data_IF_847875438096
#
_entry.id   IF_847875438096
#
_cell.length_a   1.000
_cell.length_b   1.000
_cell.length_c   1.000
_cell.angle_alpha   90.00
_cell.angle_beta   90.00
_cell.angle_gamma   90.00
#
_symmetry.space_group_name_H-M   'P 1'
#
loop_
_entity.id
_entity.type
_entity.pdbx_description
1 polymer ?
#
# COMPACT_ATOMS: atom_id res chain seq x y z
N UNK A 1 -16.60 14.38 0.62
CA UNK A 1 -14.85 13.81 1.50
C UNK A 1 -14.08 13.62 1.10
N UNK A 2 -14.36 12.50 0.81
CA UNK A 2 -13.38 11.29 -0.51
C UNK A 2 -12.69 12.26 -1.59
N UNK A 3 -13.07 12.98 -2.48
CA UNK A 3 -12.91 13.55 -3.34
C UNK A 3 -11.92 14.63 -2.88
N UNK A 4 -11.99 15.65 -1.48
CA UNK A 4 -11.17 16.58 -1.19
C UNK A 4 -9.59 16.00 -0.48
N UNK A 5 -9.90 15.04 0.46
CA UNK A 5 -8.92 14.31 0.47
C UNK A 5 -7.89 13.64 -0.57
N UNK A 6 -8.57 12.82 -2.15
CA UNK A 6 -7.61 12.29 -2.61
C UNK A 6 -7.26 13.57 -3.08
N UNK A 7 -7.84 14.81 -3.49
CA UNK A 7 -7.17 15.70 -4.29
C UNK A 7 -5.98 16.25 -3.75
N UNK A 8 -5.97 16.46 -2.17
CA UNK A 8 -4.78 17.19 -1.56
C UNK A 8 -3.87 15.72 -1.53
N UNK A 9 -3.88 14.38 -1.40
CA UNK A 9 -3.35 13.70 -1.53
C UNK A 9 -2.63 13.64 -2.72
N UNK A 10 -3.23 13.29 -3.93
CA UNK A 10 -2.62 13.92 -5.32
C UNK A 10 -1.63 14.88 -5.49
N UNK A 11 -2.10 16.00 -4.78
CA UNK A 11 -0.91 17.25 -4.98
C UNK A 11 0.27 16.95 -3.74
N UNK A 12 -0.14 16.69 -2.86
CA UNK A 12 1.35 16.32 -2.71
C UNK A 12 2.09 14.72 -2.49
N UNK A 13 1.35 13.99 -3.20
CA UNK A 13 2.32 12.85 -3.79
C UNK A 13 3.32 12.79 -5.30
N UNK A 14 4.10 11.68 -4.93
CA UNK A 14 5.09 11.63 -5.70
C UNK A 14 4.67 10.58 -6.54
N UNK A 15 4.76 10.52 -8.39
CA UNK A 15 4.58 9.80 -9.26
C UNK A 15 3.42 8.91 -9.19
N UNK A 16 2.25 9.17 -9.98
CA UNK A 16 1.05 8.19 -10.74
C UNK A 16 1.16 6.99 -9.83
N UNK A 17 1.13 6.85 -8.15
CA UNK A 17 0.94 5.68 -7.21
C UNK A 17 -0.09 5.53 -7.35
N UNK A 18 -0.85 4.27 -7.74
CA UNK A 18 -1.95 4.35 -7.32
C UNK A 18 -2.54 3.65 -5.91
N UNK A 19 -3.72 3.75 -5.18
CA UNK A 19 -3.24 3.19 -4.15
C UNK A 19 -3.08 1.51 -3.40
N UNK A 20 -3.40 0.84 -4.71
CA UNK A 20 -3.38 -0.55 -4.74
C UNK A 20 -1.07 -0.65 -4.93
N UNK A 21 -0.96 0.07 -5.73
CA UNK A 21 0.46 -0.15 -5.96
C UNK A 21 1.22 0.17 -4.50
N UNK A 22 0.52 0.64 -3.48
CA UNK A 22 1.03 1.43 -2.79
C UNK A 22 1.30 0.49 -1.53
N UNK A 23 -0.35 0.18 -1.42
CA UNK A 23 -0.48 -1.34 -0.83
C UNK A 23 0.66 -2.54 -0.75
N UNK A 24 0.83 -2.61 -1.93
CA UNK A 24 1.55 -3.71 -2.22
C UNK A 24 3.07 -3.65 -2.07
N UNK A 25 3.63 -2.15 -1.94
CA UNK A 25 4.92 -2.00 -1.67
C UNK A 25 5.31 -1.94 -0.37
N UNK A 26 3.82 -1.37 0.65
CA UNK A 26 3.71 -1.41 1.82
C UNK A 26 3.94 -2.65 2.38
N UNK A 27 2.86 -4.10 1.88
CA UNK A 27 3.12 -5.03 2.27
C UNK A 27 4.41 -6.03 2.32
N UNK A 28 5.14 -5.45 0.91
CA UNK A 28 6.75 -5.79 0.49
C UNK A 28 8.02 -5.35 1.89
N UNK A 29 7.66 -4.12 1.83
CA UNK A 29 8.54 -3.13 2.75
C UNK A 29 8.25 -4.33 4.34
N UNK A 30 6.98 -4.07 4.71
CA UNK A 30 6.93 -4.96 5.87
C UNK A 30 7.38 -6.41 6.12
N UNK A 31 7.25 -7.14 4.52
CA UNK A 31 7.86 -8.78 4.81
C UNK A 31 9.13 -8.76 4.34
N UNK A 32 10.16 -8.40 3.98
CA UNK A 32 11.07 -7.85 3.44
C UNK A 32 12.46 -9.21 3.81
N UNK A 33 11.59 -9.30 5.32
CA UNK A 33 13.24 -10.39 5.57
C UNK A 33 11.92 -11.73 5.33
N UNK A 34 11.25 -11.84 4.45
CA UNK A 34 10.39 -13.08 4.33
C UNK A 34 10.06 -13.22 3.23
N UNK A 35 10.12 -14.40 2.33
CA UNK A 35 10.08 -14.44 1.00
C UNK A 35 8.35 -14.26 0.78
N UNK A 36 7.98 -13.36 0.06
CA UNK A 36 6.95 -13.18 -0.57
C UNK A 36 6.52 -13.81 -1.93
N UNK A 37 5.75 -13.68 -2.34
CA UNK A 37 5.12 -14.96 -3.53
C UNK A 37 3.84 -13.58 -4.36
N UNK A 38 3.64 -14.26 -5.30
CA UNK A 38 2.33 -13.50 -5.68
C UNK A 38 0.97 -13.92 -5.30
N UNK A 39 1.13 -15.52 -4.73
CA UNK A 39 0.21 -15.72 -4.26
C UNK A 39 -0.71 -15.34 -2.93
N UNK A 40 0.53 -14.73 -2.37
CA UNK A 40 0.48 -13.97 -1.13
C UNK A 40 -0.51 -12.71 -0.60
N UNK A 41 0.16 -12.11 -2.29
CA UNK A 41 -0.35 -10.12 -2.91
C UNK A 41 -2.05 -11.15 -2.91
N UNK A 42 -2.35 -11.93 -3.84
CA UNK A 42 -3.70 -12.52 -4.03
C UNK A 42 -4.53 -12.74 -2.96
N UNK A 43 -4.00 -13.04 -2.07
CA UNK A 43 -4.62 -13.89 -0.52
C UNK A 43 -4.93 -12.51 0.26
N UNK A 44 -3.80 -11.88 0.66
CA UNK A 44 -3.68 -10.72 1.45
C UNK A 44 -5.01 -9.32 1.32
N UNK A 45 -4.79 -9.24 0.03
CA UNK A 45 -5.78 -8.00 -0.59
C UNK A 45 -6.97 -9.02 -1.48
N UNK A 46 -7.15 -10.41 -1.20
CA UNK A 46 -8.58 -10.84 -1.65
C UNK A 46 -8.52 -10.28 -3.38
N UNK A 47 -7.75 -10.42 -4.11
CA UNK A 47 -7.50 -9.77 -5.73
C UNK A 47 -7.50 -11.26 -6.54
N UNK A 48 -7.82 -10.90 -7.27
CA UNK A 48 -7.89 -12.14 -8.80
C UNK A 48 -6.52 -12.30 -9.16
N UNK A 49 -6.25 -13.57 -9.34
CA UNK A 49 -4.80 -14.07 -10.06
C UNK A 49 -4.28 -12.96 -11.16
N UNK A 50 -5.33 -12.92 -12.10
CA UNK A 50 -5.27 -12.17 -13.28
C UNK A 50 -4.82 -10.85 -13.26
N UNK A 51 -5.82 -10.13 -11.79
CA UNK A 51 -5.51 -8.76 -11.82
C UNK A 51 -4.18 -8.66 -11.07
N UNK A 52 -3.25 -9.51 -10.36
CA UNK A 52 -2.30 -9.01 -9.50
C UNK A 52 -1.57 -8.96 -10.49
N UNK A 53 -1.24 -10.23 -11.31
CA UNK A 53 -0.41 -10.48 -12.59
C UNK A 53 0.29 -8.87 -13.31
N UNK A 54 -1.45 -8.40 -13.27
CA UNK A 54 -1.30 -6.94 -14.28
C UNK A 54 -1.04 -6.41 -13.65
N UNK A 55 -0.90 -5.88 -11.76
CA UNK A 55 -0.32 -4.68 -11.73
C UNK A 55 1.10 -4.80 -11.23
N UNK A 56 1.26 -6.24 -10.90
CA UNK A 56 2.80 -6.52 -10.93
C UNK A 56 3.64 -6.42 -11.90
N UNK A 57 2.86 -6.75 -13.15
CA UNK A 57 3.46 -6.47 -14.23
C UNK A 57 4.11 -4.94 -13.98
N UNK A 58 3.40 -4.17 -14.16
CA UNK A 58 3.41 -2.77 -14.37
C UNK A 58 3.98 -2.35 -13.00
N UNK A 59 4.07 -2.56 -11.91
CA UNK A 59 5.34 -1.95 -10.87
C UNK A 59 6.63 -2.64 -11.54
N UNK A 60 6.84 -3.57 -11.72
CA UNK A 60 8.01 -4.36 -12.65
C UNK A 60 8.78 -3.37 -13.58
N UNK A 61 7.60 -3.12 -14.33
CA UNK A 61 8.24 -1.62 -15.87
C UNK A 61 8.45 -0.48 -15.31
N UNK A 62 7.72 -0.10 -13.73
CA UNK A 62 8.46 1.11 -13.66
C UNK A 62 9.39 0.77 -12.30
N UNK A 63 10.01 -0.31 -12.15
CA UNK A 63 11.14 -0.65 -11.41
C UNK A 63 11.01 -0.61 -10.19
N UNK A 64 9.81 -0.54 -9.26
CA UNK A 64 9.39 -0.54 -7.90
C UNK A 64 9.61 -2.52 -7.42
N UNK A 65 9.24 -3.37 -8.52
CA UNK A 65 9.85 -4.97 -7.51
C UNK A 65 10.18 -5.36 -8.85
N UNK A 66 11.10 -6.57 -8.19
CA UNK A 66 11.29 -7.18 -9.16
C UNK A 66 11.05 -8.93 -8.69
N UNK A 67 10.75 -9.50 -10.17
CA UNK A 67 10.16 -10.50 -10.09
C UNK A 67 11.31 -11.96 -10.03
N UNK A 68 11.49 -12.78 -9.22
CA UNK A 68 12.76 -13.28 -9.07
C UNK A 68 12.08 -15.18 -9.71
N UNK A 69 12.97 -15.69 -10.25
CA UNK A 69 12.57 -17.49 -10.17
C UNK A 69 13.14 -17.89 -8.80
N UNK A 70 12.09 -18.96 -8.50
CA UNK A 70 12.48 -20.07 -7.46
C UNK A 70 13.67 -21.30 -8.10
N UNK A 71 14.38 -21.70 -7.66
CA UNK A 71 14.79 -22.70 -7.91
C UNK A 71 14.24 -24.23 -8.02
N UNK A 72 13.12 -24.30 -7.01
CA UNK A 72 12.71 -25.05 -6.67
C UNK A 72 11.42 -25.59 -7.09
N UNK A 73 10.94 -24.47 -7.81
CA UNK A 73 9.89 -24.06 -8.95
C UNK A 73 9.02 -22.89 -9.43
N UNK A 74 9.33 -23.39 -10.60
CA UNK A 74 9.53 -22.89 -11.77
C UNK A 74 8.17 -21.48 -11.97
N UNK A 75 7.11 -22.16 -11.15
CA UNK A 75 5.53 -21.36 -11.40
C UNK A 75 5.62 -20.39 -9.92
N UNK A 76 6.91 -20.52 -8.73
CA UNK A 76 6.59 -19.38 -8.22
C UNK A 76 7.79 -18.15 -8.78
N UNK A 77 7.00 -16.85 -8.71
CA UNK A 77 7.97 -15.82 -8.82
C UNK A 77 8.01 -15.26 -7.33
N UNK A 78 9.15 -15.00 -6.72
CA UNK A 78 9.63 -14.50 -5.22
C UNK A 78 9.50 -13.07 -5.85
N UNK A 79 8.58 -12.00 -5.17
CA UNK A 79 8.73 -11.09 -5.44
C UNK A 79 9.33 -10.18 -4.49
N UNK A 80 10.05 -8.84 -4.92
CA UNK A 80 10.98 -8.27 -3.80
C UNK A 80 11.41 -6.91 -4.35
N UNK A 81 10.79 -5.96 -3.49
CA UNK A 81 10.81 -4.47 -3.63
C UNK A 81 12.11 -3.82 -3.89
N UNK A 82 12.39 -3.29 -4.82
CA UNK A 82 13.73 -2.43 -5.49
C UNK A 82 13.92 -1.44 -4.55
N UNK A 83 15.43 -1.01 -4.81
CA UNK A 83 15.44 0.30 -4.13
C UNK A 83 14.83 1.89 -4.36
N UNK A 84 14.46 1.36 -4.84
CA UNK A 84 13.67 2.54 -5.98
C UNK A 84 12.22 2.71 -5.78
N UNK A 85 11.64 1.08 -5.50
CA UNK A 85 10.41 1.20 -4.56
C UNK A 85 10.77 1.32 -3.10
N UNK A 86 11.38 0.96 -2.74
CA UNK A 86 11.42 1.48 -1.44
C UNK A 86 11.48 3.14 -0.72
N UNK A 87 11.79 3.51 -2.19
CA UNK A 87 11.94 4.78 -1.68
C UNK A 87 10.98 5.44 -2.32
N UNK A 88 9.86 4.96 -3.26
CA UNK A 88 8.30 5.71 -3.50
C UNK A 88 7.78 5.29 -2.66
N UNK A 89 8.41 4.34 -1.53
CA UNK A 89 7.02 4.03 -0.64
C UNK A 89 7.03 4.25 0.53
N UNK A 90 8.87 5.34 0.55
CA UNK A 90 8.71 6.22 2.15
C UNK A 90 8.41 7.65 1.54
N UNK A 91 8.16 7.88 0.08
CA UNK A 91 7.74 9.38 -0.16
C UNK A 91 5.96 9.44 0.36
N UNK A 92 5.78 7.84 -0.33
CA UNK A 92 4.29 8.15 0.07
C UNK A 92 3.65 7.88 1.15
N UNK A 93 4.42 7.37 2.09
CA UNK A 93 4.38 7.38 3.60
C UNK A 93 3.99 8.63 4.06
N UNK A 94 5.27 9.68 4.00
CA UNK A 94 5.22 10.85 4.02
C UNK A 94 4.14 12.16 3.79
N UNK A 95 3.67 11.45 2.43
CA UNK A 95 2.44 12.22 1.90
C UNK A 95 1.48 11.65 2.65
N UNK A 96 0.92 10.63 2.94
CA UNK A 96 -0.30 10.03 3.64
C UNK A 96 -0.19 10.46 5.24
N UNK A 97 1.10 10.72 6.17
CA UNK A 97 1.24 11.61 6.90
C UNK A 97 0.92 12.99 7.03
N UNK A 98 1.04 13.46 6.15
CA UNK A 98 0.79 14.95 5.78
C UNK A 98 -0.89 15.04 5.44
N UNK A 99 -1.08 14.35 4.89
CA UNK A 99 -2.87 13.98 4.61
C UNK A 99 -3.47 13.88 5.61
N UNK A 100 -3.12 13.09 6.54
CA UNK A 100 -4.25 12.37 8.08
C UNK A 100 -3.69 13.67 9.00
N UNK A 101 -2.60 14.59 8.99
CA UNK A 101 -2.10 15.83 10.00
C UNK A 101 -3.59 16.71 9.30
N UNK A 102 -3.64 16.81 7.86
CA UNK A 102 -4.71 17.63 7.48
C UNK A 102 -6.12 17.64 7.99
N UNK A 103 -6.63 16.39 7.55
CA UNK A 103 -7.52 15.93 7.77
C UNK A 103 -7.91 16.20 9.87
N UNK A 104 -7.00 15.79 10.51
CA UNK A 104 -6.76 15.78 12.25
C UNK A 104 -7.09 17.09 12.84
N UNK A 105 -6.17 18.22 12.10
CA UNK A 105 -5.93 19.61 12.02
C UNK A 105 -7.72 20.03 11.57
N UNK A 106 -8.77 19.16 11.15
CA UNK A 106 -9.97 19.82 11.06
C UNK A 106 -10.81 19.88 12.17
N UNK A 107 -10.37 18.82 13.03
CA UNK A 107 -10.95 18.53 14.23
C UNK A 107 -10.44 18.82 15.60
N UNK A 108 -10.79 19.25 16.85
CA UNK A 108 -10.26 19.20 17.90
C UNK A 108 -10.44 18.10 18.62
N UNK A 109 -9.14 18.20 19.35
CA UNK A 109 -8.79 16.78 19.87
C UNK A 109 -9.76 15.83 20.52
N UNK A 110 -10.80 16.45 20.97
CA UNK A 110 -11.85 15.75 21.64
C UNK A 110 -12.54 15.06 20.55
N UNK A 111 -12.98 15.93 19.56
CA UNK A 111 -13.58 15.63 18.29
C UNK A 111 -12.36 14.06 17.55
N UNK A 112 -11.40 14.52 17.81
CA UNK A 112 -10.31 13.31 17.46
C UNK A 112 -10.62 11.90 17.94
N UNK A 113 -9.91 12.26 18.74
CA UNK A 113 -10.74 11.12 20.24
C UNK A 113 -11.98 10.22 19.93
N UNK A 114 -13.36 10.91 19.61
CA UNK A 114 -14.22 10.51 19.65
C UNK A 114 -14.46 9.68 18.70
N UNK A 115 -13.71 10.32 16.89
CA UNK A 115 -13.90 9.46 15.86
C UNK A 115 -12.71 8.61 16.44
N UNK A 116 -11.83 8.58 16.64
CA UNK A 116 -11.13 7.11 16.79
C UNK A 116 -11.35 6.34 17.29
N UNK A 117 -12.52 6.29 18.57
CA UNK A 117 -13.36 5.53 19.48
C UNK A 117 -14.37 4.92 18.37
N UNK A 118 -15.00 5.59 17.65
CA UNK A 118 -16.14 4.79 16.88
C UNK A 118 -15.66 3.91 15.92
N UNK A 119 -14.54 4.33 15.18
CA UNK A 119 -13.96 3.75 14.28
C UNK A 119 -13.32 2.45 14.83
N UNK A 120 -12.85 1.69 15.84
CA UNK A 120 -11.97 0.88 16.87
C UNK A 120 -13.30 0.10 17.01
N UNK A 121 -14.41 0.71 17.15
CA UNK A 121 -16.34 -0.22 17.46
C UNK A 121 -16.14 -1.06 16.46
N UNK A 122 -16.55 0.06 15.17
CA UNK A 122 -16.46 -0.76 14.00
C UNK A 122 -15.74 -1.60 13.83
N UNK A 123 -14.46 -1.37 13.91
CA UNK A 123 -13.47 -2.29 13.04
C UNK A 123 -13.77 -3.83 13.90
N UNK A 124 -13.81 -3.43 15.57
CA UNK A 124 -14.29 -4.62 16.24
C UNK A 124 -15.33 -5.43 15.89
N UNK A 125 -16.11 -4.76 15.50
CA UNK A 125 -17.66 -5.41 15.07
C UNK A 125 -17.72 -5.94 13.65
N UNK A 126 -16.55 -5.73 12.79
CA UNK A 126 -16.43 -6.03 11.97
C UNK A 126 -15.57 -7.36 11.34
N UNK A 127 -14.74 -7.85 12.63
CA UNK A 127 -13.98 -9.04 12.74
C UNK A 127 -14.73 -10.52 13.09
#
# INVERSE_FOLDING_TARGET
IFRKINQFHRENSVDNVTPMHDWIMSYLYWHKNEPVYQRDIEREFSITRSTVTNILQLMERKGYIERQSVPQDARLKRLILTEEGGRVHEKTMLSLHQTDEFVAGLLTEEENAELLRLLNKLRKGLE
#
